data_IF_388302754021
#
_entry.id   IF_388302754021
#
_cell.length_a   1.000
_cell.length_b   1.000
_cell.length_c   1.000
_cell.angle_alpha   90.00
_cell.angle_beta   90.00
_cell.angle_gamma   90.00
#
_symmetry.space_group_name_H-M   'P 1'
#
loop_
_entity.id
_entity.type
_entity.pdbx_description
1 polymer ?
#
# COMPACT_ATOMS: atom_id res chain seq x y z
N UNK A 1 -0.39 2.73 -10.50
CA UNK A 1 -1.07 3.84 -9.57
C UNK A 1 -0.53 4.83 -8.59
N UNK A 2 -1.00 6.43 -9.37
CA UNK A 2 -0.03 7.36 -8.20
C UNK A 2 -0.89 8.27 -8.39
N UNK A 3 -1.97 8.19 -7.43
CA UNK A 3 -2.59 9.33 -7.12
C UNK A 3 -1.64 10.72 -6.15
N UNK A 4 -2.03 11.84 -6.29
CA UNK A 4 -1.23 12.63 -5.64
C UNK A 4 -0.81 12.91 -3.97
N UNK A 5 -0.53 13.10 -3.28
CA UNK A 5 -0.16 13.02 -1.69
C UNK A 5 -1.41 12.56 -0.63
N UNK A 6 -2.22 11.60 -1.17
CA UNK A 6 -3.05 10.84 -0.19
C UNK A 6 -2.88 9.79 0.36
N UNK A 7 -2.03 8.82 0.14
CA UNK A 7 -1.56 7.72 0.54
C UNK A 7 0.01 7.51 0.55
N UNK A 8 0.41 6.49 1.46
CA UNK A 8 1.25 6.40 2.10
C UNK A 8 2.63 6.18 0.78
N UNK A 9 3.76 6.73 0.76
CA UNK A 9 4.75 6.53 0.06
C UNK A 9 6.10 5.62 0.18
N UNK A 10 6.40 4.74 -1.17
CA UNK A 10 7.88 4.29 -1.09
C UNK A 10 8.47 4.73 -1.39
N UNK A 11 9.98 4.78 -1.13
CA UNK A 11 10.98 4.64 -1.63
C UNK A 11 11.74 3.34 -2.15
N UNK A 12 11.80 2.76 -3.54
CA UNK A 12 12.19 1.33 -3.30
C UNK A 12 13.56 1.48 -4.74
N UNK A 13 14.32 0.43 -4.34
CA UNK A 13 15.46 -0.15 -5.15
C UNK A 13 15.32 -0.45 -6.13
N UNK A 14 14.98 -0.13 -7.32
CA UNK A 14 14.36 -0.61 -8.66
C UNK A 14 14.85 -2.25 -9.26
N UNK A 15 16.50 -2.36 -8.63
CA UNK A 15 17.36 -3.46 -8.76
C UNK A 15 16.43 -4.36 -8.09
N UNK A 16 16.31 -4.45 -6.70
CA UNK A 16 16.12 -5.30 -5.69
C UNK A 16 14.65 -5.56 -5.12
N UNK A 17 14.29 -4.48 -5.45
CA UNK A 17 12.90 -4.44 -5.21
C UNK A 17 12.44 -4.11 -3.61
N UNK A 18 13.28 -3.80 -2.84
CA UNK A 18 13.85 -3.59 -1.87
C UNK A 18 13.42 -2.17 -1.32
N UNK A 19 12.03 -2.04 0.00
CA UNK A 19 11.79 -1.01 0.34
C UNK A 19 12.71 0.01 0.87
N UNK A 20 13.20 0.99 0.68
CA UNK A 20 14.32 1.93 1.12
C UNK A 20 13.68 3.06 2.24
N UNK A 21 12.38 3.38 2.07
CA UNK A 21 11.90 4.11 3.19
C UNK A 21 10.54 3.75 2.32
N UNK A 22 9.50 4.11 3.95
CA UNK A 22 8.57 4.07 4.43
C UNK A 22 7.79 5.47 4.70
N UNK A 23 7.27 6.14 4.22
CA UNK A 23 6.34 7.25 4.92
C UNK A 23 4.90 7.37 4.72
N UNK A 24 4.41 7.57 5.37
CA UNK A 24 2.54 7.64 5.79
C UNK A 24 2.52 9.71 5.07
N UNK A 25 1.60 9.71 3.81
CA UNK A 25 1.60 10.85 3.29
C UNK A 25 2.81 11.82 2.94
N UNK A 26 3.85 11.34 1.58
CA UNK A 26 5.05 11.91 1.59
C UNK A 26 4.10 13.31 0.78
N UNK A 27 4.76 14.16 0.32
CA UNK A 27 4.87 14.93 -0.83
C UNK A 27 5.59 14.72 -2.19
N UNK A 28 4.79 14.79 -3.51
CA UNK A 28 5.29 14.57 -4.43
C UNK A 28 5.03 13.34 -5.01
N UNK A 29 4.72 13.26 -6.75
CA UNK A 29 3.65 12.12 -7.69
C UNK A 29 4.65 11.26 -8.08
N UNK A 30 5.75 11.39 -7.54
CA UNK A 30 7.14 10.10 -8.55
C UNK A 30 6.76 9.01 -7.37
N UNK A 31 6.62 8.59 -6.26
CA UNK A 31 6.68 7.67 -5.22
C UNK A 31 5.68 6.50 -5.63
N UNK A 32 6.35 5.19 -5.60
CA UNK A 32 5.02 4.42 -5.44
C UNK A 32 4.21 4.38 -4.06
N UNK A 33 3.24 4.02 -4.27
CA UNK A 33 2.08 4.31 -2.87
C UNK A 33 2.05 2.77 -2.35
N UNK A 34 1.25 2.76 -1.23
CA UNK A 34 1.24 1.30 -0.59
C UNK A 34 -0.51 1.06 -1.27
N UNK A 35 -0.90 -0.11 -1.93
CA UNK A 35 -1.71 -0.11 -1.97
C UNK A 35 -2.42 -1.36 -0.95
N UNK A 36 -2.37 -1.16 0.39
CA UNK A 36 -2.76 -2.26 1.43
C UNK A 36 -2.34 -3.91 1.76
N UNK A 37 -1.80 -4.20 0.63
CA UNK A 37 -1.93 -5.98 0.59
C UNK A 37 -0.26 -5.96 1.16
N UNK A 38 -0.31 -7.32 2.00
CA UNK A 38 0.96 -7.18 2.92
C UNK A 38 1.21 -9.09 2.63
N UNK A 39 2.30 -9.72 2.43
CA UNK A 39 2.47 -10.76 3.06
C UNK A 39 3.75 -10.72 3.55
N UNK A 40 3.57 -11.14 5.22
CA UNK A 40 4.51 -10.82 6.27
C UNK A 40 5.00 -12.18 5.92
N UNK A 41 6.16 -12.24 6.75
CA UNK A 41 6.48 -13.54 7.56
C UNK A 41 6.16 -13.52 9.34
N UNK A 42 6.40 -14.77 9.83
CA UNK A 42 5.85 -14.49 11.59
C UNK A 42 6.42 -13.37 12.54
N UNK A 43 7.51 -13.14 11.51
CA UNK A 43 8.31 -11.89 12.46
C UNK A 43 7.95 -10.90 12.60
N UNK A 44 6.93 -10.48 12.05
CA UNK A 44 6.46 -9.42 11.88
C UNK A 44 5.61 -8.42 12.89
N UNK A 45 5.26 -10.02 14.30
CA UNK A 45 4.57 -9.64 14.97
C UNK A 45 5.87 -8.95 15.85
N UNK A 46 6.81 -9.21 15.92
CA UNK A 46 8.37 -8.59 17.24
C UNK A 46 8.38 -7.10 16.43
N UNK A 47 7.65 -6.52 15.63
CA UNK A 47 7.50 -4.89 15.67
C UNK A 47 6.25 -4.35 15.70
N UNK A 48 5.34 -5.09 16.33
CA UNK A 48 3.84 -4.69 16.63
C UNK A 48 3.83 -4.95 18.49
N UNK A 49 3.91 -3.79 19.27
CA UNK A 49 3.98 -4.04 20.39
C UNK A 49 2.57 -4.50 21.14
N UNK A 50 2.68 -5.61 22.16
CA UNK A 50 1.94 -6.55 22.69
C UNK A 50 0.66 -5.21 23.54
N UNK A 51 -0.27 -5.20 23.41
CA UNK A 51 -1.55 -4.26 24.58
C UNK A 51 -1.52 -2.90 24.20
N UNK A 52 -1.06 -2.57 22.89
CA UNK A 52 -0.92 -1.31 22.44
C UNK A 52 -1.66 -1.37 21.67
N UNK A 53 -2.90 -0.65 21.91
CA UNK A 53 -4.16 -0.77 20.89
C UNK A 53 -3.91 1.18 20.22
N UNK A 54 -3.06 1.09 20.31
CA UNK A 54 -2.85 2.90 19.74
C UNK A 54 -1.53 2.57 18.93
N UNK A 55 -1.32 1.69 18.37
CA UNK A 55 -0.21 1.38 17.57
C UNK A 55 -0.90 0.95 15.86
N UNK A 56 -0.08 1.97 14.91
CA UNK A 56 -1.21 2.10 13.52
C UNK A 56 0.24 1.35 12.66
N UNK A 57 -0.21 0.47 12.02
CA UNK A 57 1.14 -1.02 11.40
C UNK A 57 1.74 -0.02 10.50
N UNK A 58 0.82 0.67 9.99
CA UNK A 58 1.75 1.39 8.39
C UNK A 58 2.80 2.93 9.09
N UNK A 59 2.86 2.65 10.77
CA UNK A 59 3.79 3.71 10.73
C UNK A 59 4.86 3.09 11.56
N UNK A 60 5.23 3.25 12.93
CA UNK A 60 6.33 2.63 13.14
C UNK A 60 6.35 1.02 13.01
N UNK A 61 5.94 0.01 12.79
CA UNK A 61 5.91 -1.08 12.77
C UNK A 61 6.46 -1.26 10.74
N UNK A 62 5.62 -0.99 10.07
CA UNK A 62 6.34 -0.45 8.48
C UNK A 62 7.81 0.24 8.39
N UNK A 63 7.70 1.60 9.44
CA UNK A 63 8.63 2.06 8.76
C UNK A 63 10.43 1.60 9.67
N UNK A 64 10.04 0.77 10.47
CA UNK A 64 11.14 -0.22 11.30
C UNK A 64 11.54 -0.88 10.59
N UNK A 65 10.30 -2.22 9.93
CA UNK A 65 10.57 -2.90 8.89
C UNK A 65 11.51 -2.61 7.89
N UNK A 66 11.69 -1.25 7.21
CA UNK A 66 12.12 -0.74 6.41
C UNK A 66 13.05 -0.69 6.22
N UNK A 67 13.79 0.23 7.50
CA UNK A 67 14.88 0.44 7.88
C UNK A 67 15.64 -0.69 8.13
N UNK A 68 14.64 -1.80 8.60
CA UNK A 68 16.03 -3.11 8.97
C UNK A 68 16.46 -3.61 7.32
N UNK A 69 15.75 -3.05 6.62
CA UNK A 69 15.93 -3.93 5.25
C UNK A 69 15.13 -4.78 4.61
N UNK A 70 14.14 -5.37 5.85
CA UNK A 70 13.69 -6.60 5.34
C UNK A 70 12.02 -6.11 4.46
N UNK A 71 12.17 -5.34 4.24
CA UNK A 71 10.41 -4.87 3.28
C UNK A 71 11.16 -5.17 2.06
N UNK A 72 10.29 -5.94 1.20
CA UNK A 72 10.51 -5.55 -0.24
C UNK A 72 9.02 -4.87 -0.87
N UNK A 73 9.05 -5.14 -2.06
CA UNK A 73 7.58 -4.11 -2.72
C UNK A 73 7.44 -4.85 -4.39
N UNK A 74 6.08 -5.34 -4.23
CA UNK A 74 5.82 -6.00 -6.04
C UNK A 74 4.89 -4.69 -6.52
N UNK A 75 5.64 -4.50 -7.82
CA UNK A 75 5.62 -3.06 -8.14
C UNK A 75 4.26 -3.33 -9.08
N UNK A 76 2.81 -3.34 -8.84
CA UNK A 76 1.58 -3.68 -8.96
C UNK A 76 1.29 -2.65 -10.47
N UNK A 77 1.43 -2.52 -11.71
CA UNK A 77 1.46 -1.97 -12.38
C UNK A 77 0.49 -1.48 -13.72
N UNK A 78 -1.03 -3.26 -13.17
CA UNK A 78 -2.21 -3.12 -13.36
C UNK A 78 -3.40 -2.16 -12.53
N UNK A 79 -4.43 -2.18 -12.58
CA UNK A 79 -5.64 -1.23 -12.36
C UNK A 79 -5.51 -1.88 -10.81
N UNK A 80 -5.79 -0.55 -9.88
CA UNK A 80 -6.04 -0.62 -8.68
C UNK A 80 -6.92 0.18 -8.13
N UNK A 81 -7.78 0.89 -7.36
CA UNK A 81 -8.57 1.62 -7.14
C UNK A 81 -9.24 1.94 -5.73
N UNK A 82 -8.97 2.63 -5.05
CA UNK A 82 -9.98 2.38 -3.37
C UNK A 82 -10.42 2.66 -3.17
N UNK A 83 -11.93 2.33 -2.28
CA UNK A 83 -13.06 2.07 -2.47
C UNK A 83 -13.13 3.28 -0.83
N UNK A 84 -12.83 4.65 -0.63
CA UNK A 84 -13.38 5.25 0.34
C UNK A 84 -14.20 6.34 0.56
N UNK A 85 -14.94 6.83 -0.68
CA UNK A 85 -16.21 7.48 -0.71
C UNK A 85 -17.33 7.05 -1.27
N UNK A 86 -18.18 7.76 -1.15
CA UNK A 86 -19.62 7.13 -1.99
C UNK A 86 -19.46 6.95 -3.66
N UNK A 87 -18.88 8.27 -4.19
CA UNK A 87 -18.27 8.09 -5.29
C UNK A 87 -17.88 7.59 -5.94
N UNK A 88 -16.42 7.01 -5.36
CA UNK A 88 -15.56 5.57 -5.55
C UNK A 88 -16.56 4.11 -5.70
N UNK A 89 -17.17 3.82 -4.64
CA UNK A 89 -18.67 2.93 -4.41
C UNK A 89 -19.22 3.13 -5.66
N UNK A 90 -19.64 4.48 -5.74
CA UNK A 90 -20.56 4.42 -7.59
C UNK A 90 -19.74 4.09 -8.67
N UNK A 91 -18.53 4.28 -8.77
CA UNK A 91 -17.76 4.18 -9.98
C UNK A 91 -17.30 3.09 -10.22
N UNK A 92 -16.80 2.50 -8.82
CA UNK A 92 -16.42 0.58 -8.95
C UNK A 92 -18.22 -0.16 -9.30
N UNK A 93 -18.94 0.11 -8.86
CA UNK A 93 -20.27 -0.34 -9.18
C UNK A 93 -20.97 -0.26 -10.73
N UNK A 94 -20.79 1.14 -11.20
CA UNK A 94 -21.32 0.98 -12.76
C UNK A 94 -19.92 0.36 -13.60
N UNK A 95 -18.83 0.05 -13.02
CA UNK A 95 -17.73 -0.55 -13.77
C UNK A 95 -18.58 -1.62 -14.06
N UNK A 96 -18.57 -2.77 -12.86
CA UNK A 96 -19.40 -4.06 -12.41
C UNK A 96 -20.64 -4.10 -13.58
N UNK A 97 -21.57 -2.86 -13.32
CA UNK A 97 -22.87 -3.39 -13.79
C UNK A 97 -22.98 -3.02 -15.69
N UNK A 98 -21.23 -2.88 -16.19
CA UNK A 98 -21.04 -2.27 -17.84
C UNK A 98 -20.33 -3.34 -18.38
N UNK A 99 -20.04 -4.89 -17.31
CA UNK A 99 -19.33 -5.48 -17.84
C UNK A 99 -18.15 -5.21 -18.32
N UNK A 100 -16.97 -4.21 -17.58
CA UNK A 100 -16.19 -3.86 -17.65
C UNK A 100 -14.93 -3.37 -16.32
N UNK A 101 -15.27 -4.22 -15.52
CA UNK A 101 -14.99 -4.42 -14.05
C UNK A 101 -13.53 -5.31 -14.71
N UNK A 102 -12.35 -4.13 -14.47
CA UNK A 102 -10.60 -4.85 -15.07
C UNK A 102 -10.80 -5.26 -14.07
N UNK A 103 -11.17 -6.02 -12.93
CA UNK A 103 -10.48 -6.99 -11.79
C UNK A 103 -11.25 -8.30 -11.69
N UNK A 104 -11.96 -8.41 -12.85
CA UNK A 104 -13.21 -9.27 -12.96
C UNK A 104 -12.24 -10.35 -13.84
N UNK A 105 -11.86 -11.09 -13.20
CA UNK A 105 -10.74 -12.22 -14.26
C UNK A 105 -10.97 -13.83 -14.63
N UNK A 106 -12.66 -14.00 -14.57
CA UNK A 106 -13.41 -15.14 -14.63
C UNK A 106 -14.58 -15.15 -15.60
#
# INVERSE_FOLDING_TARGET
YKPGGKFGALQIDLDTDQVLSFQEKPDGDRNWINAGYFVCEPEVFDYIPEHDDTIIFERAPLECIASDGKMHAYRHKGFWKPMDTLRDNMELNEMWDRECAPWKVW
#
